data_IF_300774237388
#
_entry.id   IF_300774237388
#
_cell.length_a   1.000
_cell.length_b   1.000
_cell.length_c   1.000
_cell.angle_alpha   90.00
_cell.angle_beta   90.00
_cell.angle_gamma   90.00
#
_symmetry.space_group_name_H-M   'P 1'
#
loop_
_entity.id
_entity.type
_entity.pdbx_description
1 polymer ?
#
# COMPACT_ATOMS: atom_id res chain seq x y z
N UNK A 1 56.55 15.06 26.00
CA UNK A 1 56.57 13.77 25.28
C UNK A 1 55.04 13.26 26.00
N UNK A 2 53.66 14.11 25.24
CA UNK A 2 52.20 13.80 25.26
C UNK A 2 51.90 13.54 24.32
N UNK A 3 51.40 12.43 23.79
CA UNK A 3 51.39 11.48 22.20
C UNK A 3 49.79 11.87 22.37
N UNK A 4 49.52 13.00 22.33
CA UNK A 4 47.55 12.51 21.96
C UNK A 4 47.28 11.67 20.77
N UNK A 5 46.45 10.82 21.36
CA UNK A 5 45.77 9.49 20.44
C UNK A 5 44.56 10.19 20.15
N UNK A 6 44.34 10.75 18.77
CA UNK A 6 43.15 11.12 18.44
C UNK A 6 42.82 10.05 17.81
N UNK A 7 41.52 9.64 18.54
CA UNK A 7 40.59 8.57 18.47
C UNK A 7 39.71 9.58 17.34
N UNK A 8 39.90 8.83 15.94
CA UNK A 8 39.13 9.31 15.11
C UNK A 8 38.05 8.65 14.91
N UNK A 9 36.42 8.68 15.30
CA UNK A 9 35.61 8.23 15.73
C UNK A 9 35.14 8.18 14.54
N UNK A 10 35.10 6.72 13.70
CA UNK A 10 34.34 6.20 12.64
C UNK A 10 33.32 6.30 12.38
N UNK A 11 32.29 7.47 12.48
CA UNK A 11 31.01 7.16 12.04
C UNK A 11 30.86 6.44 11.04
N UNK A 12 30.32 5.56 11.80
CA UNK A 12 29.60 4.46 10.62
C UNK A 12 28.23 4.87 10.09
N UNK A 13 28.59 5.43 8.61
CA UNK A 13 26.83 5.74 8.75
C UNK A 13 25.95 4.56 8.48
N UNK A 14 25.29 4.72 9.46
CA UNK A 14 23.89 3.70 9.07
C UNK A 14 23.39 3.24 7.89
N UNK A 15 23.52 2.08 6.89
CA UNK A 15 22.84 2.35 5.67
C UNK A 15 21.43 2.83 5.81
N UNK A 16 20.98 3.84 4.89
CA UNK A 16 19.64 4.25 4.27
C UNK A 16 18.38 3.06 5.11
N UNK A 17 17.52 3.19 5.60
CA UNK A 17 16.86 2.02 6.31
C UNK A 17 15.64 1.51 5.47
N UNK A 18 15.13 2.94 4.48
CA UNK A 18 14.19 2.76 3.91
C UNK A 18 14.82 2.59 2.26
N UNK A 19 14.09 2.15 1.49
CA UNK A 19 14.28 1.89 0.14
C UNK A 19 14.25 2.78 -1.10
N UNK A 20 15.32 3.20 -1.70
CA UNK A 20 15.22 3.80 -2.35
C UNK A 20 15.12 3.42 -3.72
N UNK A 21 14.28 3.85 -4.55
CA UNK A 21 13.88 3.63 -5.65
C UNK A 21 13.34 4.26 -6.76
N UNK A 22 13.93 3.89 -7.99
CA UNK A 22 13.20 5.06 -9.67
C UNK A 22 12.36 5.56 -9.40
N UNK A 23 12.04 6.41 -10.38
CA UNK A 23 10.71 6.89 -10.32
C UNK A 23 9.96 5.75 -11.50
N UNK A 24 10.00 5.12 -11.95
CA UNK A 24 9.61 3.92 -12.43
C UNK A 24 10.01 2.34 -12.25
N UNK A 25 9.16 1.11 -12.08
CA UNK A 25 10.33 -0.36 -12.11
C UNK A 25 9.12 -1.17 -11.92
N UNK A 26 9.50 -2.25 -11.29
CA UNK A 26 8.56 -3.19 -11.09
C UNK A 26 8.03 -3.26 -9.71
N UNK A 27 6.88 -3.53 -9.63
CA UNK A 27 6.29 -3.75 -8.13
C UNK A 27 5.48 -5.24 -8.29
N UNK A 28 4.73 -5.48 -6.90
CA UNK A 28 3.62 -5.81 -6.57
C UNK A 28 2.45 -5.19 -6.49
N UNK A 29 1.12 -5.48 -6.87
CA UNK A 29 0.16 -5.01 -5.95
C UNK A 29 -1.05 -5.77 -5.12
N UNK A 30 -1.42 -5.78 -4.39
CA UNK A 30 -2.19 -6.37 -3.70
C UNK A 30 -3.47 -5.43 -3.99
N UNK A 31 -4.75 -5.80 -2.82
CA UNK A 31 -5.74 -5.22 -2.47
C UNK A 31 -6.07 -5.04 -1.01
N UNK A 32 -6.95 -3.84 -0.71
CA UNK A 32 -7.56 -4.09 0.58
C UNK A 32 -8.39 -3.44 1.11
N UNK A 33 -9.55 -3.71 2.31
CA UNK A 33 -10.57 -2.49 2.34
C UNK A 33 -10.43 -1.52 2.87
N UNK A 34 -10.30 -0.31 2.09
CA UNK A 34 -10.51 1.28 3.12
C UNK A 34 -11.86 1.75 3.52
N UNK A 35 -12.58 2.15 4.28
CA UNK A 35 -13.82 2.56 4.37
C UNK A 35 -13.70 4.25 3.96
N UNK A 36 -14.62 5.00 2.83
CA UNK A 36 -14.79 5.97 2.72
C UNK A 36 -14.65 7.17 4.13
N UNK A 37 -13.77 8.65 4.18
CA UNK A 37 -13.60 8.79 4.81
C UNK A 37 -12.40 8.60 5.90
N UNK A 38 -11.80 7.74 5.60
CA UNK A 38 -10.99 7.47 6.42
C UNK A 38 -10.01 7.98 6.90
N UNK A 39 -9.33 8.36 7.64
CA UNK A 39 -7.86 8.98 7.52
C UNK A 39 -6.49 8.21 8.36
N UNK A 40 -5.71 8.11 7.15
CA UNK A 40 -4.75 6.76 6.81
C UNK A 40 -3.67 7.30 7.09
N UNK A 41 -2.83 6.88 7.62
CA UNK A 41 -1.02 6.56 7.76
C UNK A 41 -0.42 8.15 7.43
N UNK A 42 -0.83 8.31 6.04
CA UNK A 42 -0.06 10.16 5.94
C UNK A 42 -1.01 11.22 6.69
N UNK A 43 -2.29 11.25 7.13
CA UNK A 43 -3.03 11.88 7.64
C UNK A 43 -3.77 12.63 6.63
N UNK A 44 -4.16 12.15 5.57
CA UNK A 44 -4.40 12.56 4.11
C UNK A 44 -5.89 13.55 4.73
N UNK A 45 -6.56 14.55 4.32
CA UNK A 45 -7.84 14.60 3.86
C UNK A 45 -8.71 13.06 4.06
N UNK A 46 -10.08 12.83 4.89
CA UNK A 46 -10.48 12.47 4.41
C UNK A 46 -11.03 11.73 2.97
N UNK A 47 -11.46 13.11 2.49
CA UNK A 47 -12.04 12.88 0.67
C UNK A 47 -11.13 12.53 -0.12
N UNK A 48 -9.73 12.28 0.30
CA UNK A 48 -8.97 11.38 -0.46
C UNK A 48 -9.53 9.92 -0.60
N UNK A 49 -9.85 9.53 0.07
CA UNK A 49 -10.43 8.32 -0.13
C UNK A 49 -11.74 8.10 -1.06
N UNK A 50 -12.17 8.96 -1.13
CA UNK A 50 -13.36 9.18 -2.57
C UNK A 50 -12.32 9.07 -3.79
N UNK A 51 -11.62 8.96 -3.41
CA UNK A 51 -10.43 8.77 -5.39
C UNK A 51 -9.51 7.24 -5.05
N UNK A 52 -8.74 7.07 -6.29
CA UNK A 52 -7.87 5.94 -6.06
C UNK A 52 -6.75 6.32 -5.03
N UNK A 53 -6.48 5.48 -4.15
CA UNK A 53 -5.40 5.38 -3.18
C UNK A 53 -5.04 4.40 -2.84
N UNK A 54 -3.48 4.20 -2.25
CA UNK A 54 -3.05 2.59 -2.29
C UNK A 54 -2.11 3.26 -0.92
N UNK A 55 -1.99 2.17 -0.04
CA UNK A 55 -0.61 1.69 0.73
C UNK A 55 0.57 1.61 -0.09
N UNK A 56 1.94 1.96 0.32
CA UNK A 56 3.18 1.44 -0.26
C UNK A 56 3.29 0.87 1.18
N UNK A 57 4.39 0.03 0.51
CA UNK A 57 5.04 -1.29 1.37
C UNK A 57 6.36 -0.39 2.35
N UNK A 58 5.92 -0.82 4.13
CA UNK A 58 6.96 0.00 4.99
C UNK A 58 8.41 0.78 4.36
N UNK A 59 9.25 0.02 3.68
CA UNK A 59 10.50 0.09 3.09
C UNK A 59 10.80 1.32 2.11
N UNK A 60 9.73 1.48 1.56
CA UNK A 60 9.40 2.54 0.57
C UNK A 60 8.70 3.69 0.51
N UNK A 61 7.90 3.37 1.76
CA UNK A 61 6.95 4.25 2.14
C UNK A 61 7.67 5.24 2.87
N UNK A 62 8.65 4.89 3.61
CA UNK A 62 10.08 5.42 4.52
C UNK A 62 9.68 6.32 5.84
N UNK A 63 8.60 5.42 6.97
CA UNK A 63 8.32 5.25 8.01
C UNK A 63 8.09 4.17 8.73
N UNK A 64 7.90 3.80 9.66
CA UNK A 64 7.42 2.74 10.39
C UNK A 64 6.08 3.41 11.29
N UNK A 65 5.75 4.66 11.11
CA UNK A 65 4.52 5.31 11.90
C UNK A 65 4.16 6.43 11.38
N UNK A 66 3.40 6.92 10.92
CA UNK A 66 2.43 7.92 10.44
C UNK A 66 2.99 8.34 9.34
N UNK A 67 3.91 9.51 9.10
CA UNK A 67 3.68 9.62 7.70
C UNK A 67 5.26 9.42 7.45
N UNK A 68 5.78 9.11 5.94
CA UNK A 68 6.53 9.09 5.21
C UNK A 68 6.74 9.58 3.92
N UNK A 69 8.02 10.03 3.37
CA UNK A 69 8.57 10.46 2.18
C UNK A 69 7.48 9.64 1.06
N UNK A 70 6.83 9.18 1.15
CA UNK A 70 5.93 8.60 -0.01
C UNK A 70 4.77 8.88 0.22
N UNK A 71 4.25 9.73 1.15
CA UNK A 71 2.85 10.29 1.50
C UNK A 71 2.70 11.46 0.63
N UNK A 72 1.30 11.21 -0.08
CA UNK A 72 1.25 12.28 -1.41
C UNK A 72 1.57 12.13 -2.66
N UNK A 73 2.58 11.20 -2.57
CA UNK A 73 3.09 10.98 -4.05
C UNK A 73 2.06 9.86 -5.09
N UNK A 74 1.94 10.42 -6.17
CA UNK A 74 0.97 9.64 -6.61
C UNK A 74 1.80 8.80 -8.17
N UNK A 75 1.25 7.64 -8.49
CA UNK A 75 1.75 6.42 -9.41
C UNK A 75 0.69 6.05 -10.27
N UNK A 76 1.17 5.71 -11.29
CA UNK A 76 0.68 4.93 -12.27
C UNK A 76 0.88 3.79 -12.70
N UNK A 77 -0.02 2.96 -11.94
CA UNK A 77 -0.04 1.61 -11.63
C UNK A 77 -0.53 0.82 -13.14
N UNK A 78 0.46 -0.13 -13.55
CA UNK A 78 -0.38 -0.73 -14.52
C UNK A 78 -0.50 -2.25 -14.74
N UNK A 79 -0.86 -3.16 -14.30
CA UNK A 79 -1.41 -4.41 -14.11
C UNK A 79 -0.40 -5.32 -15.45
N UNK A 80 0.20 -6.18 -15.28
CA UNK A 80 0.80 -6.94 -15.92
C UNK A 80 0.05 -8.44 -16.13
N UNK A 81 0.52 -9.34 -15.10
CA UNK A 81 0.07 -10.77 -14.51
C UNK A 81 0.06 -10.87 -12.80
N UNK A 82 -1.03 -11.68 -12.79
CA UNK A 82 -1.29 -12.08 -11.38
C UNK A 82 0.02 -13.42 -11.03
N UNK A 83 0.75 -13.24 -9.77
CA UNK A 83 1.66 -13.72 -9.77
C UNK A 83 1.26 -15.20 -8.98
N UNK A 84 0.04 -15.87 -8.61
CA UNK A 84 -0.42 -17.16 -8.02
C UNK A 84 -1.22 -17.46 -8.86
N UNK A 85 -1.58 -17.21 -10.65
CA UNK A 85 -2.60 -17.99 -11.03
C UNK A 85 -2.24 -19.41 -12.11
N UNK A 86 -2.88 -19.91 -11.72
CA UNK A 86 -2.76 -21.92 -12.46
C UNK A 86 -4.17 -21.81 -13.28
N UNK A 87 -3.64 -22.46 -14.61
CA UNK A 87 -2.44 -21.82 -15.84
C UNK A 87 -2.17 -20.29 -15.34
N UNK A 88 -1.13 -19.95 -15.92
CA UNK A 88 -0.59 -18.57 -16.10
C UNK A 88 -1.97 -17.55 -16.81
N UNK A 89 -2.08 -16.90 -16.27
CA UNK A 89 -2.91 -15.78 -16.85
C UNK A 89 -2.47 -14.50 -17.47
N UNK A 90 -2.44 -14.46 -18.80
CA UNK A 90 -2.39 -12.80 -19.26
C UNK A 90 -3.53 -12.44 -19.83
N UNK A 91 -3.80 -11.35 -18.71
CA UNK A 91 -4.80 -9.93 -19.37
C UNK A 91 -5.02 -9.84 -20.77
N UNK A 92 -5.81 -10.03 -21.62
CA UNK A 92 -5.72 -9.50 -22.80
C UNK A 92 -5.93 -7.83 -23.26
N UNK A 93 -6.32 -6.83 -21.99
CA UNK A 93 -6.19 -5.54 -21.90
C UNK A 93 -5.88 -5.11 -20.81
N UNK A 94 -4.67 -4.27 -21.64
CA UNK A 94 -4.12 -3.67 -20.43
C UNK A 94 -4.73 -2.73 -19.46
N UNK A 95 -4.65 -3.09 -18.25
CA UNK A 95 -5.72 -2.01 -16.91
C UNK A 95 -4.30 -0.91 -16.49
N UNK A 96 -4.36 0.04 -16.19
CA UNK A 96 -3.67 0.83 -15.42
C UNK A 96 -4.98 1.71 -14.13
N UNK A 97 -3.95 2.20 -13.40
CA UNK A 97 -4.64 3.43 -12.14
C UNK A 97 -3.77 4.70 -11.93
N UNK A 98 -3.80 5.75 -11.82
CA UNK A 98 -3.28 6.86 -11.00
C UNK A 98 -3.66 6.52 -9.68
N UNK A 99 -2.73 6.39 -8.47
CA UNK A 99 -2.81 6.17 -7.49
C UNK A 99 -2.28 7.38 -7.03
N UNK A 100 -3.19 8.02 -5.70
CA UNK A 100 -2.04 8.79 -4.46
C UNK A 100 -1.77 7.77 -3.13
N UNK A 101 -1.03 7.81 -2.77
CA UNK A 101 -0.12 7.12 -1.22
C UNK A 101 -0.88 8.14 -0.38
N UNK A 102 -1.74 7.21 0.43
CA UNK A 102 -2.22 8.02 1.29
C UNK A 102 -2.11 6.93 3.01
N UNK A 103 -1.52 5.73 2.49
CA UNK A 103 -0.91 4.72 4.08
C UNK A 103 0.09 3.78 3.77
N UNK A 104 0.30 3.19 4.77
CA UNK A 104 1.69 2.49 5.00
C UNK A 104 0.80 1.01 5.06
N UNK A 105 1.69 0.26 4.29
CA UNK A 105 1.53 -1.51 4.45
C UNK A 105 2.53 -1.80 5.29
N UNK A 106 2.58 -1.79 6.31
CA UNK A 106 3.09 -2.16 7.74
C UNK A 106 4.10 -3.44 7.01
N UNK A 107 5.79 -3.38 7.61
CA UNK A 107 7.10 -4.65 7.23
C UNK A 107 6.58 -5.83 8.10
N UNK A 108 6.36 -6.72 7.39
CA UNK A 108 5.91 -8.28 7.64
C UNK A 108 6.93 -9.15 7.27
N UNK A 109 6.92 -10.15 8.23
CA UNK A 109 8.18 -11.35 8.15
C UNK A 109 8.28 -12.36 6.86
N UNK A 110 6.52 -11.88 6.54
CA UNK A 110 6.22 -12.87 4.89
C UNK A 110 5.22 -11.26 4.35
N UNK A 111 4.97 -12.09 3.30
CA UNK A 111 3.96 -11.58 2.58
C UNK A 111 4.42 -10.20 1.53
N UNK A 112 3.42 -9.80 0.88
CA UNK A 112 3.91 -8.76 -0.16
C UNK A 112 4.44 -7.29 0.23
N UNK A 113 4.44 -6.96 1.89
CA UNK A 113 5.14 -5.73 1.98
C UNK A 113 6.24 -5.94 3.30
N UNK A 114 6.84 -7.46 3.34
CA UNK A 114 8.18 -7.66 3.33
C UNK A 114 8.95 -7.34 2.70
N UNK A 115 9.51 -6.75 1.78
CA UNK A 115 10.52 -6.29 0.86
C UNK A 115 11.17 -5.80 1.88
N UNK A 116 12.58 -5.45 1.83
CA UNK A 116 13.06 -4.28 2.31
C UNK A 116 14.77 -3.97 1.63
N UNK A 117 15.28 -3.92 2.37
CA UNK A 117 16.75 -2.79 1.10
C UNK A 117 17.61 -3.73 1.01
N UNK A 118 17.75 -5.55 1.63
CA UNK A 118 18.27 -6.57 1.28
C UNK A 118 17.77 -7.76 0.88
N UNK A 119 16.01 -7.82 1.07
CA UNK A 119 15.24 -8.69 0.40
C UNK A 119 14.27 -8.63 -0.50
N UNK A 120 13.92 -8.97 -1.52
CA UNK A 120 12.49 -8.30 -2.02
C UNK A 120 11.14 -9.83 -1.36
N UNK A 121 10.37 -9.17 -1.32
CA UNK A 121 8.67 -9.91 -1.26
C UNK A 121 8.75 -11.15 -1.73
N UNK A 122 7.28 -12.04 -0.91
CA UNK A 122 7.20 -13.32 -1.63
C UNK A 122 7.19 -13.48 -3.01
N UNK A 123 6.90 -12.74 -3.46
CA UNK A 123 7.05 -12.29 -5.44
C UNK A 123 8.73 -12.12 -5.73
N UNK A 124 9.48 -11.74 -5.06
CA UNK A 124 10.50 -11.09 -5.64
C UNK A 124 10.73 -9.68 -6.26
N UNK A 125 9.65 -9.18 -5.74
CA UNK A 125 9.59 -7.94 -5.97
C UNK A 125 10.50 -6.75 -4.49
N UNK A 126 10.82 -5.68 -4.84
CA UNK A 126 10.75 -5.11 -3.31
C UNK A 126 10.14 -3.76 -2.88
N UNK A 127 9.39 -3.16 -3.41
CA UNK A 127 7.90 -2.68 -3.60
C UNK A 127 6.76 -3.40 -3.79
N UNK A 128 5.64 -2.94 -2.89
CA UNK A 128 4.08 -3.43 -3.09
C UNK A 128 3.23 -2.36 -2.25
N UNK A 129 2.11 -2.28 -3.85
CA UNK A 129 1.24 -1.02 -3.66
C UNK A 129 0.15 -1.90 -3.51
N UNK A 130 -0.82 -1.82 -2.48
CA UNK A 130 -1.86 -2.64 -2.00
C UNK A 130 -3.03 -1.38 -2.26
N UNK A 131 -3.83 -1.42 -3.05
CA UNK A 131 -4.92 -0.79 -3.75
C UNK A 131 -6.17 -0.75 -2.72
N UNK A 132 -6.79 0.77 -2.48
CA UNK A 132 -7.75 0.72 -1.61
C UNK A 132 -8.99 0.02 -2.45
N UNK A 133 -9.27 -1.69 -2.69
CA UNK A 133 -10.65 -1.66 -2.88
C UNK A 133 -10.90 -2.98 -2.28
N UNK A 134 -12.02 -3.19 -2.75
CA UNK A 134 -13.33 -2.58 -3.14
C UNK A 134 -13.58 -1.12 -2.94
N UNK A 135 -13.73 -0.53 -4.10
CA UNK A 135 -14.34 1.20 -3.56
C UNK A 135 -14.89 1.72 -5.01
N UNK A 136 -15.23 2.71 -4.93
CA UNK A 136 -16.26 3.56 -5.94
C UNK A 136 -15.48 3.98 -6.83
N UNK A 137 -14.25 4.40 -5.96
CA UNK A 137 -12.92 5.08 -7.25
C UNK A 137 -12.35 4.24 -8.32
N UNK A 138 -12.40 2.92 -7.88
CA UNK A 138 -11.71 1.86 -8.69
C UNK A 138 -12.78 1.32 -8.90
N UNK A 139 -12.67 1.29 -11.20
CA UNK A 139 -13.46 0.17 -11.64
C UNK A 139 -13.82 -1.41 -10.95
N UNK A 140 -14.83 -1.69 -10.80
CA UNK A 140 -15.34 -3.18 -10.50
C UNK A 140 -14.36 -4.02 -11.09
N UNK A 141 -14.25 -3.42 -12.71
CA UNK A 141 -13.11 -4.87 -13.59
C UNK A 141 -11.66 -4.11 -13.50
N UNK A 142 -11.11 -3.92 -12.64
CA UNK A 142 -10.14 -3.40 -12.60
C UNK A 142 -9.23 -4.18 -12.69
N UNK A 143 -9.37 -5.76 -11.81
CA UNK A 143 -9.00 -6.98 -11.65
C UNK A 143 -9.49 -7.81 -12.40
N UNK A 144 -8.49 -7.51 -14.07
CA UNK A 144 -9.42 -8.71 -14.98
C UNK A 144 -9.73 -10.01 -14.30
N UNK A 145 -10.47 -11.01 -14.69
CA UNK A 145 -10.49 -12.68 -14.40
C UNK A 145 -11.05 -13.04 -15.29
N UNK A 146 -11.20 -14.60 -15.10
CA UNK A 146 -11.84 -15.56 -15.96
C UNK A 146 -11.98 -16.91 -14.86
N UNK A 147 -13.40 -16.47 -14.51
CA UNK A 147 -13.78 -17.33 -13.20
C UNK A 147 -14.47 -18.94 -13.85
N UNK A 148 -14.15 -18.92 -15.02
CA UNK A 148 -14.93 -20.20 -15.83
C UNK A 148 -13.84 -20.92 -15.61
N UNK A 149 -12.57 -20.35 -15.78
CA UNK A 149 -11.33 -21.16 -16.22
C UNK A 149 -10.70 -21.41 -14.28
N UNK A 150 -11.01 -20.37 -13.87
CA UNK A 150 -10.24 -20.69 -12.52
C UNK A 150 -11.09 -20.87 -11.38
N UNK A 151 -12.09 -20.76 -11.57
CA UNK A 151 -13.05 -21.06 -10.06
C UNK A 151 -13.36 -20.06 -9.17
N UNK A 152 -12.42 -18.95 -9.18
CA UNK A 152 -12.34 -17.52 -8.73
C UNK A 152 -12.61 -16.38 -9.23
N UNK A 153 -12.54 -15.23 -8.83
CA UNK A 153 -12.46 -13.96 -9.63
C UNK A 153 -11.06 -12.87 -9.38
N UNK A 154 -10.90 -13.02 -8.15
CA UNK A 154 -9.63 -12.57 -7.45
C UNK A 154 -8.47 -13.50 -7.54
N UNK A 155 -7.27 -12.81 -7.77
CA UNK A 155 -5.99 -13.58 -8.12
C UNK A 155 -5.30 -12.97 -6.98
N UNK A 156 -5.74 -11.91 -6.09
CA UNK A 156 -5.12 -11.45 -4.83
C UNK A 156 -3.75 -10.72 -4.77
N UNK A 157 -3.14 -11.45 -5.59
CA UNK A 157 -1.74 -10.21 -6.01
C UNK A 157 -1.17 -10.33 -7.45
N UNK A 158 -1.11 -9.28 -7.96
CA UNK A 158 -0.46 -8.99 -9.32
C UNK A 158 1.38 -7.86 -9.43
N UNK A 159 1.99 -8.92 -10.53
CA UNK A 159 3.06 -7.80 -11.18
C UNK A 159 2.61 -6.78 -11.77
N UNK A 160 3.11 -5.59 -11.61
CA UNK A 160 2.45 -4.42 -11.98
C UNK A 160 4.17 -3.69 -12.87
N UNK A 161 4.01 -3.13 -13.31
CA UNK A 161 5.00 -1.40 -13.72
C UNK A 161 4.25 -0.10 -12.56
N UNK A 162 5.62 -0.05 -12.36
CA UNK A 162 4.95 1.33 -11.59
C UNK A 162 5.52 2.58 -12.65
N UNK A 163 5.19 4.00 -11.90
CA UNK A 163 5.28 5.02 -13.35
C UNK A 163 5.28 6.23 -11.91
N UNK A 164 6.22 7.23 -11.01
CA UNK A 164 5.58 7.82 -10.42
C UNK A 164 5.49 9.21 -11.53
N UNK A 165 4.35 9.94 -11.25
CA UNK A 165 3.65 10.98 -11.81
C UNK A 165 3.32 11.93 -11.11
N UNK A 166 3.55 13.48 -11.35
CA UNK A 166 2.63 14.38 -11.05
C UNK A 166 1.60 14.23 -10.97
N UNK A 167 0.53 14.44 -9.49
CA UNK A 167 -0.57 14.53 -8.75
C UNK A 167 -1.81 14.87 -9.72
N UNK A 168 -1.01 16.82 -9.84
CA UNK A 168 -1.98 17.53 -10.11
C UNK A 168 -2.76 17.36 -11.54
N UNK A 169 -1.93 16.41 -12.20
CA UNK A 169 -2.01 16.07 -14.10
C UNK A 169 -2.60 14.93 -13.84
N UNK A 170 -2.39 14.02 -12.95
CA UNK A 170 -2.42 12.55 -13.00
C UNK A 170 -3.93 11.65 -12.12
N UNK A 171 -3.87 12.24 -10.89
CA UNK A 171 -4.61 11.86 -10.27
C UNK A 171 -5.80 12.59 -10.09
N UNK A 172 -7.13 11.53 -9.76
CA UNK A 172 -8.30 12.14 -10.06
C UNK A 172 -9.27 12.76 -9.56
N UNK A 173 -8.65 13.02 -7.93
CA UNK A 173 -8.92 13.79 -6.77
C UNK A 173 -8.26 15.09 -6.99
N UNK A 174 -7.56 15.50 -8.07
CA UNK A 174 -6.54 16.89 -8.03
C UNK A 174 -7.24 17.64 -7.80
N UNK A 175 -8.57 17.80 -8.99
CA UNK A 175 -9.47 18.55 -9.04
C UNK A 175 -10.36 19.56 -7.77
N UNK A 176 -10.55 18.40 -6.55
CA UNK A 176 -11.06 18.28 -5.38
C UNK A 176 -9.98 19.03 -4.26
N UNK A 177 -10.89 20.29 -4.23
CA UNK A 177 -9.54 20.94 -2.97
C UNK A 177 -9.63 20.32 -1.37
N UNK A 178 -10.64 19.44 -1.39
CA UNK A 178 -11.28 18.38 0.05
C UNK A 178 -10.56 17.62 -0.02
N UNK A 179 -10.04 16.94 -1.39
CA UNK A 179 -8.94 15.64 -1.21
C UNK A 179 -7.77 15.56 -1.13
N UNK A 180 -7.57 17.08 -1.14
CA UNK A 180 -6.35 17.48 -0.96
C UNK A 180 -5.62 17.86 0.47
N UNK A 181 -4.66 17.35 0.46
CA UNK A 181 -3.55 18.18 1.91
C UNK A 181 -3.81 17.47 3.38
N UNK A 182 -3.14 18.00 4.37
CA UNK A 182 -3.71 16.89 5.40
C UNK A 182 -4.90 17.29 6.18
N UNK A 183 -5.15 16.41 6.99
CA UNK A 183 -6.01 16.57 8.26
C UNK A 183 -5.69 17.87 9.27
N UNK A 184 -6.00 18.61 9.32
CA UNK A 184 -5.48 20.38 10.16
C UNK A 184 -5.90 19.80 11.38
N UNK A 185 -6.34 19.48 12.19
CA UNK A 185 -6.18 18.55 14.16
C UNK A 185 -5.56 17.47 13.98
N UNK A 186 -4.72 16.75 12.99
CA UNK A 186 -3.79 16.25 13.02
C UNK A 186 -2.27 17.16 13.63
N UNK A 187 -2.60 18.35 13.37
CA UNK A 187 -1.34 18.81 13.35
C UNK A 187 0.35 18.53 12.91
N UNK A 188 1.47 18.44 13.41
CA UNK A 188 2.50 17.71 13.34
C UNK A 188 2.39 16.32 12.98
N UNK A 189 0.89 15.60 13.43
CA UNK A 189 1.19 14.26 13.12
C UNK A 189 0.54 13.52 11.51
N UNK A 190 0.44 14.87 11.06
CA UNK A 190 0.06 14.53 9.46
C UNK A 190 0.98 15.32 8.23
N UNK A 191 1.42 14.49 7.11
CA UNK A 191 1.65 14.81 6.02
C UNK A 191 1.38 14.24 5.07
N UNK A 192 0.84 15.07 3.75
CA UNK A 192 0.20 14.52 2.78
C UNK A 192 0.19 16.13 1.57
N UNK A 193 1.30 16.00 0.87
CA UNK A 193 1.39 16.88 -0.17
C UNK A 193 -0.02 16.76 -1.64
N UNK A 194 0.08 18.18 -1.85
CA UNK A 194 -0.85 17.95 -3.13
C UNK A 194 -0.46 17.25 -4.11
N UNK A 195 1.22 17.66 -4.27
CA UNK A 195 1.92 17.19 -5.33
C UNK A 195 3.48 17.24 -5.52
N UNK A 196 4.00 16.13 -4.50
CA UNK A 196 5.36 16.04 -4.40
C UNK A 196 6.42 15.88 -5.25
N UNK A 197 7.21 16.28 -5.82
CA UNK A 197 8.16 16.10 -5.99
C UNK A 197 9.24 15.68 -6.00
N UNK A 198 9.41 14.72 -6.66
CA UNK A 198 10.86 13.97 -6.09
C UNK A 198 12.48 15.24 -6.46
N UNK A 199 13.07 14.69 -5.57
CA UNK A 199 13.72 15.52 -5.48
C UNK A 199 13.89 17.40 -5.07
N UNK A 200 12.76 17.82 -4.88
CA UNK A 200 12.01 18.61 -3.94
C UNK A 200 11.56 18.30 -2.68
N UNK A 201 13.10 18.26 -1.55
CA UNK A 201 12.77 18.20 -0.37
C UNK A 201 11.84 19.17 0.87
N UNK A 202 11.22 20.41 0.14
CA UNK A 202 10.28 21.08 0.55
C UNK A 202 9.02 20.64 0.64
N UNK A 203 8.67 20.00 -0.40
CA UNK A 203 6.79 19.46 -0.95
C UNK A 203 7.56 17.86 -0.72
N UNK A 204 8.44 16.90 0.20
CA UNK A 204 8.28 15.84 0.39
C UNK A 204 7.88 15.88 2.18
N UNK A 205 7.08 14.73 2.49
CA UNK A 205 7.09 14.54 3.97
C UNK A 205 8.44 13.93 4.31
N UNK A 206 8.81 13.99 5.27
CA UNK A 206 10.30 13.58 6.29
C UNK A 206 9.89 12.41 6.53
N UNK A 207 10.44 11.07 7.24
CA UNK A 207 10.37 10.07 8.29
C UNK A 207 9.83 10.51 9.56
N UNK A 208 8.42 10.34 9.75
CA UNK A 208 8.39 10.62 11.33
C UNK A 208 8.97 9.73 12.06
N UNK A 209 8.91 8.50 11.89
CA UNK A 209 9.78 7.76 12.57
C UNK A 209 11.36 7.98 12.90
N UNK A 210 11.93 8.35 11.45
CA UNK A 210 13.30 8.85 12.08
C UNK A 210 13.34 10.17 12.88
N UNK A 211 12.17 10.94 12.83
CA UNK A 211 12.21 12.33 13.38
C UNK A 211 11.81 11.72 15.37
N UNK A 212 10.85 11.35 15.51
CA UNK A 212 10.04 10.99 16.90
C UNK A 212 10.52 9.41 17.28
N UNK A 213 11.20 8.59 16.69
CA UNK A 213 11.49 7.54 17.09
C UNK A 213 10.83 6.69 16.72
N UNK A 214 11.02 5.01 17.20
CA UNK A 214 10.16 4.26 16.98
C UNK A 214 9.17 3.81 18.17
N UNK A 215 8.24 3.90 18.73
CA UNK A 215 7.72 2.96 19.64
C UNK A 215 7.88 1.76 20.19
N UNK A 216 8.08 1.23 21.60
CA UNK A 216 8.80 0.12 21.47
C UNK A 216 7.12 -0.63 21.40
N UNK A 217 7.57 -1.87 20.96
CA UNK A 217 6.65 -3.16 20.89
C UNK A 217 6.24 -3.25 22.20
N UNK A 218 4.67 -2.82 22.07
CA UNK A 218 3.66 -3.36 23.78
C UNK A 218 2.72 -4.08 23.46
N UNK A 219 2.88 -5.05 22.25
CA UNK A 219 2.47 -5.99 22.33
C UNK A 219 2.73 -7.09 23.46
N UNK A 220 1.61 -8.07 23.50
CA UNK A 220 1.65 -8.86 24.17
C UNK A 220 1.42 -10.31 23.57
N UNK A 221 2.01 -11.58 24.18
CA UNK A 221 1.83 -12.36 23.47
C UNK A 221 0.32 -13.05 23.88
N UNK A 222 -0.62 -12.00 24.91
CA UNK A 222 -1.79 -12.36 24.82
C UNK A 222 -3.09 -12.01 24.13
N UNK A 223 -2.25 -10.73 23.73
CA UNK A 223 -3.12 -9.57 22.36
C UNK A 223 -3.22 -10.42 20.72
N UNK A 224 -4.34 -11.39 20.98
CA UNK A 224 -5.01 -11.74 19.55
C UNK A 224 -4.66 -11.21 18.77
N UNK A 225 -3.83 -11.19 17.54
CA UNK A 225 -3.56 -10.15 16.73
C UNK A 225 -5.17 -11.17 16.18
N UNK A 226 -5.93 -9.54 16.05
CA UNK A 226 -7.10 -9.92 15.10
C UNK A 226 -7.42 -10.83 13.89
N UNK A 227 -8.00 -11.69 14.64
CA UNK A 227 -8.38 -12.70 13.40
C UNK A 227 -8.52 -12.18 12.20
N UNK A 228 -8.03 -12.75 11.17
CA UNK A 228 -8.68 -12.44 9.38
C UNK A 228 -10.05 -13.19 9.62
N UNK A 229 -11.22 -11.80 9.45
CA UNK A 229 -12.65 -12.04 9.50
C UNK A 229 -12.78 -13.58 8.60
N UNK A 230 -13.50 -14.38 8.58
CA UNK A 230 -13.70 -15.40 8.36
C UNK A 230 -14.46 -15.39 7.26
N UNK A 231 -13.74 -15.35 5.92
CA UNK A 231 -14.70 -15.00 4.44
C UNK A 231 -16.13 -16.80 5.12
N UNK A 232 -17.29 -15.68 5.04
CA UNK A 232 -18.57 -16.13 5.16
C UNK A 232 -18.30 -16.72 3.62
N UNK A 233 -18.32 -18.10 3.24
CA UNK A 233 -18.91 -19.30 2.18
C UNK A 233 -20.36 -19.35 2.67
N UNK A 234 -21.29 -18.75 2.26
CA UNK A 234 -22.96 -19.00 2.43
C UNK A 234 -22.47 -19.89 1.14
N UNK A 235 -22.83 -21.42 2.07
CA UNK A 235 -22.66 -22.73 1.77
C UNK A 235 -24.18 -22.78 1.17
N UNK A 236 -24.64 -23.31 -0.12
CA UNK A 236 -26.19 -23.85 -0.76
C UNK A 236 -26.84 -24.34 -0.02
N UNK A 237 -28.12 -23.87 0.39
CA UNK A 237 -28.88 -24.53 1.00
C UNK A 237 -29.48 -25.42 0.53
N UNK A 238 -29.22 -26.78 -0.15
CA UNK A 238 -30.06 -27.41 -1.05
C UNK A 238 -31.47 -27.46 -0.61
N UNK A 239 -32.41 -27.15 -1.74
CA UNK A 239 -33.98 -27.08 -1.47
C UNK A 239 -34.09 -28.88 -1.98
N UNK A 240 -34.25 -30.04 -0.79
CA UNK A 240 -35.22 -31.08 -0.95
C UNK A 240 -36.39 -30.91 -0.52
N UNK A 241 -37.04 -30.97 -1.53
CA UNK A 241 -38.56 -30.65 -1.46
C UNK A 241 -39.19 -32.40 -1.02
N UNK A 242 -39.78 -32.86 -0.35
CA UNK A 242 -40.70 -34.48 -0.53
C UNK A 242 -42.21 -33.76 -0.11
N UNK A 243 -42.80 -33.90 -0.97
CA UNK A 243 -44.43 -34.17 -1.30
C UNK A 243 -44.29 -35.41 -0.67
N UNK A 244 -45.65 -35.52 -0.01
CA UNK A 244 -47.02 -36.47 -0.36
C UNK A 244 -46.77 -37.41 1.31
N UNK A 245 -47.32 -37.97 2.12
CA UNK A 245 -48.78 -38.14 1.71
C UNK A 245 -49.32 -39.02 3.05
N UNK A 246 -50.57 -39.23 3.32
CA UNK A 246 -51.12 -39.92 4.31
C UNK A 246 -51.11 -39.51 5.89
N UNK A 247 -52.15 -39.54 6.76
CA UNK A 247 -53.24 -39.66 6.69
C UNK A 247 -54.21 -38.72 7.81
#
# INVERSE_FOLDING_TARGET
>A
MYLLLHLFCLLTLAPAQWIDYPDNGLATMTHYDLPSGYIASCGCTSSSTDYPTAALSQMAYGSSTSYGPGCGRCFNLTLLNPVIATPPFFPSVVKYIVVKITDLCPLSQTGWCSGTTSKPNSAGAYLNFDLAYPSKAVPDDFFPSNAAVYGYKDFGVWNITYQSVPCLDGWAGSNNLAALGSVKTLGSGACCPADPTPGNASNICPSFSEQNGIPPDTTTNSALAILEIPRRSFGWVLVVGLSSILT
#
